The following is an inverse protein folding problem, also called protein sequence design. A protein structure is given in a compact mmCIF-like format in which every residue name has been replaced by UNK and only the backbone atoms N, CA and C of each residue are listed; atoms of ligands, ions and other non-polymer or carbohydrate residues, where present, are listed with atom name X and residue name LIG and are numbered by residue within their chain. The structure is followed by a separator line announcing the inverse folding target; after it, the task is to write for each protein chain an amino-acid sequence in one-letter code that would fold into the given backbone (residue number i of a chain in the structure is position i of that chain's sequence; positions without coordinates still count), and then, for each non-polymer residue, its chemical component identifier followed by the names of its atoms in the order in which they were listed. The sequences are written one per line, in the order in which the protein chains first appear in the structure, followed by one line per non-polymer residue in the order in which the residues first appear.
data_IF_872339773917
#
_entry.id   IF_872339773917
#
_cell.length_a   1.000
_cell.length_b   1.000
_cell.length_c   1.000
_cell.angle_alpha   90.00
_cell.angle_beta   90.00
_cell.angle_gamma   90.00
#
_symmetry.space_group_name_H-M   'P 1'
#
loop_
_entity.id
_entity.type
_entity.pdbx_description
1 polymer ?
#
# COMPACT_ATOMS: atom_id res chain seq x y z
N UNK A 1 -21.36 5.15 42.96
CA UNK A 1 -21.69 5.76 41.95
C UNK A 1 -21.04 7.30 40.78
N UNK A 2 -20.42 6.37 39.60
CA UNK A 2 -20.04 7.47 38.57
C UNK A 2 -19.23 6.54 37.73
N UNK A 3 -20.06 6.17 37.09
CA UNK A 3 -19.61 5.37 35.54
C UNK A 3 -19.67 6.61 34.39
N UNK A 4 -18.81 6.97 34.27
CA UNK A 4 -18.86 8.07 33.22
C UNK A 4 -18.70 7.14 31.59
N UNK A 5 -19.31 7.16 31.37
CA UNK A 5 -19.44 6.77 30.20
C UNK A 5 -18.86 7.60 29.19
N UNK A 6 -17.45 6.55 28.45
CA UNK A 6 -16.74 7.75 27.48
C UNK A 6 -17.84 7.36 26.48
N UNK A 7 -18.08 8.63 26.17
CA UNK A 7 -18.45 9.16 24.68
C UNK A 7 -18.22 8.80 23.84
N UNK A 8 -17.92 7.44 22.95
CA UNK A 8 -17.12 7.14 22.14
C UNK A 8 -17.28 7.77 20.59
N UNK A 9 -16.31 8.59 20.65
CA UNK A 9 -16.85 9.45 19.55
C UNK A 9 -16.79 9.07 18.25
N UNK A 10 -18.36 9.29 17.41
CA UNK A 10 -18.35 8.51 16.19
C UNK A 10 -16.97 8.67 14.78
N UNK A 11 -16.51 7.91 15.34
CA UNK A 11 -15.12 7.86 14.14
C UNK A 11 -15.75 8.18 12.56
N UNK A 12 -15.37 8.88 12.07
CA UNK A 12 -15.47 9.47 10.26
C UNK A 12 -15.25 8.83 9.50
N UNK A 13 -15.61 7.72 8.71
CA UNK A 13 -15.22 7.03 7.44
C UNK A 13 -14.40 8.03 6.84
N UNK A 14 -13.22 7.17 6.42
CA UNK A 14 -12.08 8.31 5.56
C UNK A 14 -11.73 7.89 4.47
N UNK A 15 -11.67 6.20 4.34
CA UNK A 15 -11.63 5.31 2.72
C UNK A 15 -12.35 4.28 2.66
N UNK A 16 -12.80 3.88 1.48
CA UNK A 16 -13.16 2.83 1.47
C UNK A 16 -12.56 2.21 -0.51
N UNK A 17 -12.08 1.36 -0.54
CA UNK A 17 -11.60 0.85 -1.71
C UNK A 17 -10.39 -0.31 -1.85
N UNK A 18 -9.42 -0.64 -2.48
CA UNK A 18 -8.40 -1.34 -2.69
C UNK A 18 -6.91 -0.64 -2.46
N UNK A 19 -5.56 -1.61 -1.39
CA UNK A 19 -4.64 -0.50 -1.23
C UNK A 19 -4.11 -1.94 -2.07
N UNK A 20 -2.57 -1.93 -2.63
CA UNK A 20 -2.10 -3.08 -3.41
C UNK A 20 -0.30 -2.49 -2.90
N UNK A 21 0.34 -2.90 -2.39
CA UNK A 21 1.39 -2.87 -1.27
C UNK A 21 2.70 -3.86 -2.12
N UNK A 22 4.07 -2.86 -2.13
CA UNK A 22 4.88 -3.93 -2.60
C UNK A 22 6.14 -3.30 -2.19
N UNK A 23 6.79 -3.85 -1.29
CA UNK A 23 7.85 -3.39 -1.18
C UNK A 23 9.48 -4.20 -1.56
N UNK A 24 10.30 -3.52 -2.37
CA UNK A 24 10.89 -4.54 -2.97
C UNK A 24 12.62 -4.27 -2.12
N UNK A 25 13.23 -5.55 -2.45
CA UNK A 25 14.37 -5.99 -1.29
C UNK A 25 15.65 -6.46 -2.29
N UNK A 26 16.59 -5.57 -2.17
CA UNK A 26 17.74 -5.83 -2.76
C UNK A 26 17.97 -7.38 -3.44
N UNK A 27 18.51 -7.69 -4.74
CA UNK A 27 18.72 -8.85 -4.57
C UNK A 27 20.64 -9.02 -5.28
N UNK A 28 21.11 -10.43 -5.36
CA UNK A 28 22.44 -10.72 -5.77
C UNK A 28 21.93 -10.50 -7.50
N UNK A 29 23.09 -10.77 -8.08
CA UNK A 29 22.89 -11.30 -10.15
C UNK A 29 22.32 -12.46 -10.12
N UNK A 30 22.40 -13.33 -9.45
CA UNK A 30 21.38 -14.57 -9.59
C UNK A 30 19.88 -14.19 -9.22
N UNK A 31 19.25 -13.21 -8.38
CA UNK A 31 18.08 -12.94 -8.25
C UNK A 31 17.83 -13.15 -6.97
N UNK A 32 18.67 -13.94 -6.58
CA UNK A 32 18.75 -14.03 -4.49
C UNK A 32 18.45 -13.10 -3.80
N UNK A 33 17.29 -13.03 -2.50
CA UNK A 33 17.64 -11.97 -1.66
C UNK A 33 18.80 -11.55 -0.92
N UNK A 34 19.23 -10.49 -0.87
CA UNK A 34 20.22 -10.39 -0.07
C UNK A 34 19.98 -9.91 1.60
N UNK A 35 20.35 -11.07 2.33
CA UNK A 35 19.99 -10.94 4.01
C UNK A 35 20.22 -10.02 4.74
N UNK A 36 19.27 -8.97 4.94
CA UNK A 36 19.33 -7.79 6.11
C UNK A 36 19.62 -6.73 5.40
N UNK A 37 19.22 -7.05 4.00
CA UNK A 37 18.83 -5.77 2.97
C UNK A 37 17.59 -5.13 3.05
N UNK A 38 17.70 -4.09 3.45
CA UNK A 38 15.90 -3.34 3.60
C UNK A 38 15.87 -3.31 2.44
N UNK A 39 14.46 -2.50 2.25
CA UNK A 39 13.87 -2.60 0.80
C UNK A 39 14.26 -1.37 0.24
N UNK A 40 14.85 -1.49 -0.91
CA UNK A 40 15.04 -0.21 -1.69
C UNK A 40 14.13 1.02 -2.59
N UNK A 41 12.76 0.27 -2.40
CA UNK A 41 11.66 0.84 -3.12
C UNK A 41 10.36 0.37 -2.60
N UNK A 42 9.21 0.84 -1.64
CA UNK A 42 8.22 0.90 -1.63
C UNK A 42 7.04 1.35 -2.82
N UNK A 43 6.36 0.55 -3.21
CA UNK A 43 5.09 1.18 -3.93
C UNK A 43 3.80 0.71 -2.97
N UNK A 44 2.82 1.97 -3.29
CA UNK A 44 1.44 1.37 -3.25
C UNK A 44 0.33 2.07 -3.95
N UNK A 45 -0.19 1.07 -4.25
CA UNK A 45 -1.52 1.46 -5.06
C UNK A 45 -2.81 1.34 -4.80
N UNK A 46 -3.60 2.48 -4.95
CA UNK A 46 -4.30 2.93 -4.26
C UNK A 46 -5.90 2.97 -5.05
N UNK A 47 -6.90 2.57 -5.14
CA UNK A 47 -8.30 2.55 -5.63
C UNK A 47 -9.28 3.31 -4.62
N UNK A 48 -9.74 4.16 -5.23
CA UNK A 48 -10.41 4.41 -3.95
C UNK A 48 -11.87 4.36 -5.04
N UNK A 49 -12.89 3.49 -4.04
CA UNK A 49 -14.70 3.77 -4.61
C UNK A 49 -14.83 5.14 -3.76
N UNK A 50 -14.59 5.34 -2.83
CA UNK A 50 -14.58 6.38 -2.14
C UNK A 50 -13.91 6.87 -1.18
N UNK A 51 -13.41 8.07 -1.27
CA UNK A 51 -12.81 8.59 0.19
C UNK A 51 -12.92 10.07 0.49
N UNK A 52 -12.39 10.74 1.61
CA UNK A 52 -12.57 12.02 1.97
C UNK A 52 -11.57 12.95 1.16
N UNK A 53 -10.96 12.51 0.18
CA UNK A 53 -9.62 13.22 -0.69
C UNK A 53 -9.76 13.04 -1.71
N UNK A 54 -11.02 12.42 -2.42
CA UNK A 54 -11.15 12.20 -3.72
C UNK A 54 -11.30 10.25 -4.23
N UNK A 55 -11.54 10.09 -4.98
CA UNK A 55 -11.85 8.60 -5.95
C UNK A 55 -10.78 8.36 -6.89
N UNK A 56 -10.57 7.56 -7.56
CA UNK A 56 -9.74 6.84 -8.47
C UNK A 56 -8.43 6.06 -8.26
N UNK A 57 -7.73 6.30 -8.74
CA UNK A 57 -6.33 5.30 -8.98
C UNK A 57 -4.84 6.63 -8.64
N UNK A 58 -4.17 6.14 -7.40
CA UNK A 58 -3.24 6.69 -7.38
C UNK A 58 -1.92 5.64 -7.06
N UNK A 59 -0.79 5.54 -7.97
CA UNK A 59 0.56 5.20 -7.38
C UNK A 59 1.19 5.78 -6.78
N UNK A 60 1.92 5.33 -5.56
CA UNK A 60 2.84 5.91 -4.86
C UNK A 60 4.20 5.43 -4.47
N UNK A 61 4.68 5.74 -4.89
CA UNK A 61 6.38 5.14 -4.61
C UNK A 61 7.81 6.11 -3.81
N UNK A 62 8.04 5.13 -3.02
CA UNK A 62 8.93 5.71 -1.74
C UNK A 62 10.20 5.14 -2.11
N UNK A 63 11.57 5.92 -2.27
CA UNK A 63 12.94 5.20 -2.03
C UNK A 63 13.70 6.68 -1.54
N UNK A 64 14.86 6.19 -1.07
CA UNK A 64 15.62 7.12 -0.22
C UNK A 64 15.46 8.44 -0.79
N UNK A 65 15.34 8.72 -2.52
CA UNK A 65 15.95 10.18 -2.76
C UNK A 65 14.56 10.64 -2.62
N UNK A 66 13.23 9.96 -2.24
CA UNK A 66 11.79 10.59 -2.15
C UNK A 66 10.52 9.82 -2.76
N UNK A 67 9.63 10.85 -2.08
CA UNK A 67 7.97 10.27 -2.91
C UNK A 67 7.97 11.09 -3.85
N UNK A 68 7.15 9.75 -4.69
CA UNK A 68 6.83 9.90 -6.32
C UNK A 68 5.35 9.39 -5.98
N UNK A 69 4.28 10.64 -7.03
CA UNK A 69 3.00 10.05 -7.31
C UNK A 69 2.34 9.63 -8.68
N UNK A 70 1.74 8.80 -9.31
CA UNK A 70 1.10 8.84 -10.55
C UNK A 70 -0.34 8.73 -10.49
N UNK A 71 -0.98 9.23 -11.26
CA UNK A 71 -2.35 9.34 -11.34
C UNK A 71 -2.86 10.53 -12.06
N UNK A 72 -4.36 10.46 -11.79
CA UNK A 72 -5.02 11.80 -12.25
C UNK A 72 -5.22 12.92 -11.28
N UNK A 73 -4.94 12.97 -9.90
CA UNK A 73 -5.03 13.69 -9.07
C UNK A 73 -4.25 13.72 -8.22
N UNK A 74 -3.62 14.68 -8.26
CA UNK A 74 -2.07 15.11 -7.14
C UNK A 74 -2.56 15.19 -5.74
N UNK A 75 -3.77 15.86 -5.44
CA UNK A 75 -4.18 16.58 -4.49
C UNK A 75 -4.59 14.78 -3.55
N UNK A 76 -5.09 14.28 -4.07
CA UNK A 76 -5.68 12.96 -3.92
C UNK A 76 -4.49 11.60 -3.46
N UNK A 77 -3.42 12.08 -4.36
CA UNK A 77 -2.50 11.19 -4.13
C UNK A 77 -1.24 11.54 -2.92
N UNK A 78 -1.13 13.16 -2.93
CA UNK A 78 -0.52 13.98 -1.90
C UNK A 78 -1.19 13.46 -0.83
N UNK A 79 -2.63 13.41 -0.40
CA UNK A 79 -3.57 13.52 0.69
C UNK A 79 -2.73 11.62 1.28
N UNK A 80 -3.27 10.69 0.09
CA UNK A 80 -2.82 9.11 0.52
C UNK A 80 -1.46 9.26 1.02
N UNK A 81 -0.22 9.73 0.41
CA UNK A 81 1.34 9.50 1.34
C UNK A 81 1.32 10.07 2.56
N UNK A 82 0.43 11.35 2.57
CA UNK A 82 0.91 11.83 4.13
C UNK A 82 0.27 11.09 5.50
N UNK A 83 -1.84 11.13 4.87
CA UNK A 83 -2.10 10.54 5.51
C UNK A 83 -2.43 9.06 6.05
N UNK A 84 -2.05 8.39 5.45
CA UNK A 84 -2.44 7.06 5.11
C UNK A 84 -0.98 6.30 4.88
N UNK A 85 -0.30 6.23 4.38
CA UNK A 85 0.80 5.54 3.61
C UNK A 85 2.40 5.44 4.09
N UNK A 86 2.72 6.88 4.24
CA UNK A 86 3.57 6.61 5.40
C UNK A 86 4.00 6.37 6.52
N UNK A 87 2.60 6.14 7.43
CA UNK A 87 2.38 5.04 8.17
C UNK A 87 2.50 3.68 8.30
N UNK A 88 2.65 2.95 6.95
CA UNK A 88 2.88 1.77 7.29
C UNK A 88 4.22 1.45 7.26
N UNK A 89 4.50 0.37 8.20
CA UNK A 89 5.81 -0.22 8.05
C UNK A 89 7.05 -0.29 7.17
N UNK A 90 6.47 -0.65 6.26
CA UNK A 90 7.48 -1.08 4.91
C UNK A 90 7.81 0.77 4.46
N UNK A 91 6.66 1.41 4.52
CA UNK A 91 7.12 3.23 3.98
C UNK A 91 7.71 4.35 4.87
N UNK A 92 7.56 3.82 5.89
CA UNK A 92 8.20 4.74 7.71
C UNK A 92 9.56 4.98 7.44
N UNK A 93 10.31 4.45 6.28
CA UNK A 93 11.81 4.67 6.52
C UNK A 93 12.22 5.35 5.59
N UNK A 94 11.29 5.46 4.32
CA UNK A 94 11.30 6.87 3.71
C UNK A 94 11.29 8.41 3.67
N UNK A 95 11.62 9.26 3.88
CA UNK A 95 12.12 10.46 4.38
C UNK A 95 10.56 11.07 2.89
N UNK A 96 9.69 11.28 3.94
CA UNK A 96 8.48 12.32 3.28
C UNK A 96 8.65 14.07 3.41
N UNK A 97 10.12 14.38 3.20
CA UNK A 97 9.84 16.16 2.44
C UNK A 97 9.24 17.32 2.04
N UNK A 98 8.29 16.00 0.92
CA UNK A 98 7.42 16.31 -0.46
C UNK A 98 6.98 15.27 -1.05
N UNK A 99 6.32 15.30 -1.53
CA UNK A 99 5.79 14.51 -2.88
C UNK A 99 5.50 15.32 -4.41
N UNK A 100 6.59 14.47 -5.31
CA UNK A 100 6.41 14.91 -7.08
C UNK A 100 5.21 14.55 -7.22
N UNK A 101 4.80 14.87 -8.16
CA UNK A 101 3.31 14.21 -9.15
C UNK A 101 3.62 14.06 -10.38
N UNK A 102 2.99 13.01 -11.16
CA UNK A 102 3.16 12.84 -12.68
C UNK A 102 1.66 12.19 -12.65
N UNK A 103 1.28 13.03 -14.07
CA UNK A 103 -0.12 12.84 -14.06
C UNK A 103 0.07 11.55 -15.05
N UNK A 104 -1.14 10.62 -15.05
CA UNK A 104 -0.81 9.34 -15.11
C UNK A 104 -2.09 8.58 -15.11
N UNK A 105 -2.92 8.23 -16.13
CA UNK A 105 -4.02 7.44 -16.21
C UNK A 105 -3.90 5.36 -16.10
N UNK A 106 -4.23 5.01 -14.94
CA UNK A 106 -4.48 3.56 -15.22
C UNK A 106 -5.52 2.63 -15.86
N UNK A 107 -5.34 1.20 -16.49
CA UNK A 107 -5.88 0.56 -16.59
C UNK A 107 -5.58 -0.55 -15.43
N UNK A 108 -6.40 -1.24 -14.70
CA UNK A 108 -6.57 -1.71 -13.41
C UNK A 108 -7.17 -3.06 -13.49
N UNK A 109 -6.30 -4.48 -13.32
CA UNK A 109 -7.26 -5.72 -13.00
C UNK A 109 -6.89 -6.28 -12.20
N UNK A 110 -7.54 -6.64 -11.53
CA UNK A 110 -7.72 -7.07 -9.77
C UNK A 110 -8.83 -8.41 -9.97
N UNK A 111 -7.94 -9.54 -9.79
CA UNK A 111 -8.29 -10.69 -9.41
C UNK A 111 -7.92 -11.46 -7.58
N UNK A 112 -8.62 -11.30 -7.12
CA UNK A 112 -8.30 -12.20 -5.53
C UNK A 112 -7.82 -13.08 -5.76
N UNK A 113 -8.32 -14.24 -6.82
CA UNK A 113 -7.19 -15.66 -7.05
C UNK A 113 -6.09 -15.02 -7.70
N UNK A 114 -5.55 -13.69 -8.36
CA UNK A 114 -4.64 -14.08 -9.21
C UNK A 114 -3.42 -13.06 -8.39
N UNK A 115 -4.15 -11.49 -8.42
CA UNK A 115 -3.06 -10.87 -7.86
C UNK A 115 -3.94 -9.24 -8.61
N UNK A 116 -3.40 -8.13 -8.86
CA UNK A 116 -3.46 -7.13 -9.65
C UNK A 116 -2.57 -6.40 -10.47
N UNK A 117 -2.93 -6.31 -11.52
CA UNK A 117 -2.05 -5.48 -12.87
C UNK A 117 -2.49 -4.13 -12.52
N UNK A 118 -2.11 -3.04 -12.46
CA UNK A 118 -2.36 -1.69 -12.88
C UNK A 118 -1.19 -0.76 -13.92
N UNK A 119 -1.51 -0.77 -15.06
CA UNK A 119 -0.76 -0.25 -16.25
C UNK A 119 -1.25 0.85 -16.83
N UNK A 120 -0.14 2.05 -16.01
CA UNK A 120 -0.49 3.71 -16.81
C UNK A 120 0.94 3.63 -18.23
N UNK A 121 0.82 4.83 -18.49
CA UNK A 121 1.67 5.10 -19.95
C UNK A 121 2.99 5.44 -19.67
N UNK A 122 3.18 6.06 -17.81
CA UNK A 122 4.76 6.32 -16.72
C UNK A 122 4.85 5.37 -16.06
N UNK A 123 3.80 4.73 -15.46
CA UNK A 123 4.02 3.74 -14.41
C UNK A 123 3.54 2.37 -14.65
N UNK A 124 3.86 0.82 -13.86
CA UNK A 124 3.46 -0.04 -14.09
C UNK A 124 3.77 -0.87 -12.81
N UNK A 125 2.36 -1.32 -11.84
CA UNK A 125 2.42 -1.94 -10.61
C UNK A 125 2.27 -3.56 -11.25
N UNK A 126 2.91 -4.47 -10.65
CA UNK A 126 2.43 -5.86 -11.09
C UNK A 126 2.35 -6.57 -9.37
N UNK A 127 1.45 -7.25 -9.27
CA UNK A 127 1.64 -8.05 -7.93
C UNK A 127 0.63 -9.26 -7.97
N UNK A 128 1.60 -10.59 -7.56
CA UNK A 128 0.89 -12.06 -7.71
C UNK A 128 1.07 -12.98 -7.45
N UNK A 129 0.59 -13.89 -7.62
CA UNK A 129 0.82 -15.46 -6.58
C UNK A 129 0.12 -15.12 -5.21
N UNK A 130 -1.28 -15.00 -5.07
CA UNK A 130 -1.73 -14.97 -3.88
C UNK A 130 -1.22 -15.92 -2.88
N UNK A 131 -1.18 -16.20 -1.70
CA UNK A 131 -0.81 -17.19 -0.57
C UNK A 131 -1.16 -17.48 -0.42
N UNK A 132 -2.77 -16.50 0.72
CA UNK A 132 -3.74 -16.69 1.45
C UNK A 132 -4.53 -15.89 1.02
N UNK A 133 -5.84 -15.73 1.87
CA UNK A 133 -7.02 -14.69 1.58
C UNK A 133 -7.65 -14.42 3.44
N UNK A 134 -7.05 -13.37 3.88
CA UNK A 134 -7.28 -13.43 5.14
C UNK A 134 -9.01 -12.14 5.57
N UNK A 135 -9.53 -12.62 6.42
CA UNK A 135 -10.90 -10.88 6.79
C UNK A 135 -9.45 -10.87 7.73
N UNK A 136 -9.31 -9.36 7.88
CA UNK A 136 -8.79 -8.45 8.52
C UNK A 136 -9.68 -7.71 9.62
N UNK A 137 -9.79 -7.48 10.56
CA UNK A 137 -10.38 -6.25 11.26
C UNK A 137 -9.65 -5.86 12.80
N UNK A 138 -9.14 -4.50 12.51
CA UNK A 138 -8.05 -3.67 14.01
C UNK A 138 -9.24 -2.81 14.13
N UNK A 139 -10.15 -3.00 14.91
CA UNK A 139 -11.24 -1.50 15.31
C UNK A 139 -10.25 -0.55 16.29
N UNK A 140 -8.97 -0.55 16.57
CA UNK A 140 -8.07 0.36 17.50
C UNK A 140 -6.77 0.04 16.35
N UNK A 141 -6.60 0.21 15.49
CA UNK A 141 -5.66 0.49 14.30
C UNK A 141 -4.83 1.95 14.44
N UNK A 142 -3.28 1.15 15.08
CA UNK A 142 -2.51 2.75 14.99
C UNK A 142 -1.92 3.35 13.82
N UNK A 143 -2.67 4.44 13.50
CA UNK A 143 -2.48 5.12 12.53
C UNK A 143 -1.19 6.27 12.94
N UNK A 144 -0.12 6.46 12.45
CA UNK A 144 1.04 6.89 13.20
C UNK A 144 0.51 7.46 15.05
N UNK A 145 0.06 8.93 15.32
CA UNK A 145 -0.27 8.94 16.56
C UNK A 145 -1.54 8.52 16.88
N UNK A 146 -2.53 8.74 15.60
CA UNK A 146 -4.33 8.86 15.82
C UNK A 146 -4.54 6.89 15.81
N UNK A 147 -5.63 7.02 16.50
CA UNK A 147 -6.39 5.44 16.60
C UNK A 147 -7.44 5.14 15.51
N UNK A 148 -7.38 4.59 14.57
CA UNK A 148 -8.81 4.52 13.31
C UNK A 148 -9.17 3.21 13.39
N UNK A 149 -10.31 2.81 12.52
CA UNK A 149 -10.67 1.35 12.53
C UNK A 149 -9.98 1.02 10.83
N UNK A 150 -9.95 -0.45 10.93
CA UNK A 150 -9.42 -0.85 9.56
C UNK A 150 -10.02 -2.08 9.54
N UNK A 151 -10.92 -2.15 8.38
CA UNK A 151 -10.91 -3.76 7.51
C UNK A 151 -10.52 -3.75 6.23
N UNK A 152 -10.18 -5.21 6.07
CA UNK A 152 -9.90 -5.20 4.82
C UNK A 152 -10.15 -6.89 4.95
N UNK A 153 -10.18 -7.51 3.71
CA UNK A 153 -9.35 -9.17 3.12
C UNK A 153 -7.88 -8.78 2.30
N UNK A 154 -6.64 -9.22 3.37
CA UNK A 154 -5.75 -9.25 3.29
C UNK A 154 -5.20 -10.63 2.39
N UNK A 155 -4.44 -9.85 1.34
CA UNK A 155 -3.84 -11.26 0.37
C UNK A 155 -2.32 -11.15 0.14
N UNK A 156 -1.57 -11.92 1.18
CA UNK A 156 -0.34 -11.83 1.10
C UNK A 156 0.33 -12.30 -0.75
N UNK A 157 1.30 -11.80 -1.44
CA UNK A 157 1.78 -12.40 -2.46
C UNK A 157 3.00 -12.76 -2.90
N UNK A 158 3.23 -13.96 -3.16
CA UNK A 158 5.00 -14.22 -3.73
C UNK A 158 5.73 -13.50 -4.28
N UNK A 159 5.03 -12.52 -5.18
CA UNK A 159 5.69 -12.10 -6.48
C UNK A 159 4.80 -10.09 -6.31
N UNK A 160 5.99 -9.19 -7.18
CA UNK A 160 5.75 -8.30 -7.20
C UNK A 160 6.60 -8.02 -8.27
N UNK A 161 6.60 -6.57 -9.18
CA UNK A 161 7.66 -5.64 -10.20
C UNK A 161 6.51 -4.35 -10.36
N UNK A 162 7.53 -3.54 -10.29
CA UNK A 162 7.26 -2.08 -10.30
C UNK A 162 7.98 -1.48 -11.37
N UNK A 163 7.47 -0.66 -12.30
CA UNK A 163 7.94 -0.19 -14.07
C UNK A 163 7.95 1.34 -13.72
N UNK A 164 9.03 2.25 -14.00
CA UNK A 164 8.84 3.64 -14.30
C UNK A 164 9.22 4.22 -15.71
N UNK A 165 8.73 4.76 -16.24
CA UNK A 165 9.11 5.17 -17.24
C UNK A 165 10.05 3.95 -18.18
N UNK A 166 9.05 3.16 -18.11
CA UNK A 166 10.05 1.82 -18.76
C UNK A 166 11.09 0.93 -18.16
N UNK A 167 11.57 1.59 -16.99
CA UNK A 167 12.58 1.06 -16.31
C UNK A 167 12.09 0.14 -15.16
N UNK A 168 11.95 -1.42 -15.10
CA UNK A 168 12.18 -1.72 -14.10
C UNK A 168 12.61 -1.34 -12.97
N UNK A 169 11.88 -1.63 -11.49
CA UNK A 169 12.72 -1.17 -10.19
C UNK A 169 13.41 -2.57 -9.75
N UNK A 170 15.04 -2.45 -9.59
CA UNK A 170 15.32 -4.11 -8.51
C UNK A 170 15.14 -4.52 -7.74
N UNK A 171 14.74 -5.49 -7.68
CA UNK A 171 14.62 -6.55 -6.02
C UNK A 171 13.57 -7.54 -6.53
N UNK A 172 13.17 -7.85 -5.33
CA UNK A 172 12.70 -8.90 -5.24
C UNK A 172 11.61 -8.58 -4.06
N UNK A 173 10.06 -9.13 -4.13
CA UNK A 173 9.61 -9.50 -2.66
C UNK A 173 9.93 -10.72 -1.85
N UNK A 174 9.88 -10.20 -0.83
CA UNK A 174 10.26 -11.09 0.41
C UNK A 174 8.80 -11.64 1.02
N UNK A 175 8.65 -12.61 1.57
CA UNK A 175 8.21 -13.76 2.14
C UNK A 175 8.64 -14.02 3.25
N UNK A 176 7.89 -14.38 4.33
CA UNK A 176 8.11 -14.50 6.14
C UNK A 176 7.02 -15.36 6.72
N UNK A 177 7.34 -16.58 7.65
CA UNK A 177 6.28 -16.80 8.15
C UNK A 177 5.69 -15.66 9.22
N UNK A 178 4.61 -15.70 9.34
CA UNK A 178 3.47 -15.28 10.04
C UNK A 178 2.86 -15.98 10.83
N UNK A 179 2.41 -15.40 12.29
CA UNK A 179 1.57 -16.39 13.35
C UNK A 179 0.19 -16.74 12.65
N UNK A 180 -0.37 -16.30 11.63
CA UNK A 180 -1.44 -16.58 11.06
C UNK A 180 -1.42 -17.22 9.61
N UNK A 181 0.12 -17.86 9.08
CA UNK A 181 0.31 -17.83 8.10
C UNK A 181 1.40 -17.14 7.28
N UNK A 182 1.38 -17.86 5.95
CA UNK A 182 2.59 -16.98 5.18
C UNK A 182 1.78 -15.26 5.10
N UNK A 183 3.07 -14.25 5.60
CA UNK A 183 3.22 -13.17 5.23
C UNK A 183 4.28 -12.66 4.08
N UNK A 184 4.47 -11.52 3.33
CA UNK A 184 4.94 -10.91 2.17
C UNK A 184 4.77 -9.54 2.53
N UNK A 185 6.16 -8.83 1.37
CA UNK A 185 6.36 -7.27 1.35
C UNK A 185 5.48 -7.19 0.28
N UNK A 186 5.05 -8.13 -0.64
CA UNK A 186 3.98 -7.91 -1.55
C UNK A 186 2.45 -8.82 -0.97
N UNK A 187 1.23 -7.39 -1.43
CA UNK A 187 0.38 -7.68 -0.77
C UNK A 187 -1.00 -7.20 -1.72
N UNK A 188 -1.98 -7.68 -1.33
CA UNK A 188 -3.42 -6.94 -1.63
C UNK A 188 -4.20 -6.92 -0.59
N UNK A 189 -4.85 -5.70 0.04
CA UNK A 189 -5.80 -5.44 1.03
C UNK A 189 -7.08 -4.83 0.20
N UNK A 190 -8.43 -5.65 -0.04
CA UNK A 190 -9.28 -5.42 -1.15
C UNK A 190 -10.10 -5.14 0.08
N UNK A 191 -11.67 -4.59 -0.57
CA UNK A 191 -12.42 -4.38 0.57
C UNK A 191 -12.33 -3.41 1.96
N UNK A 192 -11.18 -2.30 1.26
CA UNK A 192 -10.38 -2.07 2.49
C UNK A 192 -11.45 -0.74 2.99
N UNK A 193 -12.12 -0.54 4.25
CA UNK A 193 -12.54 1.02 4.69
C UNK A 193 -11.71 1.54 5.86
N UNK A 194 -11.39 2.53 5.84
CA UNK A 194 -11.01 3.03 7.34
C UNK A 194 -11.56 4.32 7.52
N UNK A 195 -11.80 4.19 9.24
CA UNK A 195 -12.14 4.83 9.92
C UNK A 195 -11.34 6.11 10.85
N UNK A 196 -11.26 7.30 10.68
CA UNK A 196 -10.72 8.20 11.65
C UNK A 196 -11.50 8.66 12.97
#
# INVERSE_FOLDING_TARGET
MNTSAAVTARRSLAFIGTNAGLALHPVDAGGLLLPGEPASCFASFWMADWSRWGVGHALLVATRQGWRSYGTDAFFAASLATELTRHFPEAARFPLDGISHTGDEFDVELDAGQGLRATGRKAELEISGVLDRRQFAAPNFQLGNASAALSNVYLPCSTGRLTEFGVEWPGAATMYPGPLGPASSAFLAVAESRAL
#
